data_IF_835669806185
#
_entry.id   IF_835669806185
#
_cell.length_a   1.000
_cell.length_b   1.000
_cell.length_c   1.000
_cell.angle_alpha   90.00
_cell.angle_beta   90.00
_cell.angle_gamma   90.00
#
_symmetry.space_group_name_H-M   'P 1'
#
loop_
_entity.id
_entity.type
_entity.pdbx_description
1 polymer ?
#
# COMPACT_ATOMS: atom_id res chain seq x y z
N UNK A 1 -22.16 9.76 -10.67
CA UNK A 1 -20.50 9.78 -10.80
C UNK A 1 -20.17 9.61 -8.92
N UNK A 2 -18.81 9.57 -9.11
CA UNK A 2 -18.70 9.27 -7.30
C UNK A 2 -17.15 10.33 -7.05
N UNK A 3 -17.30 11.09 -6.21
CA UNK A 3 -16.57 11.84 -5.76
C UNK A 3 -16.11 11.35 -4.25
N UNK A 4 -14.30 10.97 -4.20
CA UNK A 4 -14.12 10.27 -3.33
C UNK A 4 -13.05 11.32 -2.72
N UNK A 5 -12.61 11.96 -1.49
CA UNK A 5 -11.94 13.00 -1.16
C UNK A 5 -11.49 12.40 0.16
N UNK A 6 -9.76 12.51 0.15
CA UNK A 6 -9.40 12.25 1.28
C UNK A 6 -7.66 13.07 1.31
N UNK A 7 -7.43 13.71 2.17
CA UNK A 7 -6.11 14.61 2.04
C UNK A 7 -4.76 13.43 2.45
N UNK A 8 -4.63 12.15 2.16
CA UNK A 8 -3.35 11.71 1.78
C UNK A 8 -2.28 11.98 0.72
N UNK A 9 -1.03 11.12 0.72
CA UNK A 9 -0.39 11.68 0.11
C UNK A 9 -0.25 10.47 -1.09
N UNK A 10 -0.77 11.09 -2.33
CA UNK A 10 0.29 9.81 -3.74
C UNK A 10 1.68 10.67 -3.96
N UNK A 11 2.47 9.40 -3.35
CA UNK A 11 3.68 9.86 -3.87
C UNK A 11 4.43 8.35 -5.09
N UNK A 12 3.55 7.86 -5.89
CA UNK A 12 4.01 7.17 -6.82
C UNK A 12 3.91 5.44 -6.07
N UNK A 13 3.08 5.42 -5.20
CA UNK A 13 2.50 4.15 -4.43
C UNK A 13 1.39 3.38 -5.07
N UNK A 14 0.61 4.30 -5.80
CA UNK A 14 -0.81 4.56 -6.42
C UNK A 14 -1.92 4.31 -5.20
N UNK A 15 -1.77 4.63 -4.34
CA UNK A 15 -2.71 5.05 -3.56
C UNK A 15 -4.32 5.88 -3.84
N UNK A 16 -4.26 6.28 -4.91
CA UNK A 16 -5.00 7.16 -5.32
C UNK A 16 -5.78 6.28 -5.96
N UNK A 17 -5.33 5.16 -7.11
CA UNK A 17 -5.75 4.55 -7.35
C UNK A 17 -6.73 3.46 -6.91
N UNK A 18 -6.10 2.60 -6.05
CA UNK A 18 -6.64 1.59 -5.07
C UNK A 18 -7.77 1.95 -4.02
N UNK A 19 -7.96 3.43 -3.66
CA UNK A 19 -8.73 3.93 -2.89
C UNK A 19 -9.84 4.15 -4.33
N UNK A 20 -9.75 4.67 -5.63
CA UNK A 20 -10.72 4.60 -6.78
C UNK A 20 -11.12 3.15 -6.82
N UNK A 21 -10.82 2.08 -6.70
CA UNK A 21 -11.02 0.80 -7.04
C UNK A 21 -11.26 0.14 -5.91
N UNK A 22 -11.37 0.90 -4.53
CA UNK A 22 -11.80 -0.17 -3.02
C UNK A 22 -13.43 0.73 -3.72
N UNK A 23 -14.03 2.01 -3.93
CA UNK A 23 -15.12 2.41 -3.64
C UNK A 23 -15.73 1.83 -5.27
N UNK A 24 -15.05 1.95 -6.46
CA UNK A 24 -15.44 0.79 -7.17
C UNK A 24 -16.24 -0.32 -7.12
N UNK A 25 -15.58 -1.26 -6.48
CA UNK A 25 -15.54 -2.77 -5.88
C UNK A 25 -17.12 -2.06 -4.61
N UNK A 26 -17.01 -1.80 -4.26
CA UNK A 26 -18.14 -1.39 -2.68
C UNK A 26 -19.27 -0.82 -3.22
N UNK A 27 -19.24 0.45 -4.40
CA UNK A 27 -20.55 0.93 -5.08
C UNK A 27 -21.04 0.19 -6.21
N UNK A 28 -20.70 -0.82 -6.71
CA UNK A 28 -20.61 -1.31 -7.97
C UNK A 28 -20.52 -0.27 -9.36
N UNK A 29 -19.89 0.63 -9.06
CA UNK A 29 -19.82 1.29 -10.48
C UNK A 29 -18.25 1.77 -11.26
N UNK A 30 -18.30 1.41 -11.93
CA UNK A 30 -16.87 1.44 -12.93
C UNK A 30 -15.96 2.54 -12.56
N UNK A 31 -14.72 2.69 -12.59
CA UNK A 31 -13.55 2.81 -12.02
C UNK A 31 -13.41 4.94 -13.04
N UNK A 32 -13.96 4.91 -14.26
CA UNK A 32 -14.10 5.60 -15.09
C UNK A 32 -15.56 6.67 -14.74
N UNK A 33 -16.02 6.71 -13.52
CA UNK A 33 -17.35 7.16 -13.08
C UNK A 33 -16.17 7.47 -11.48
N UNK A 34 -15.60 7.26 -11.07
CA UNK A 34 -14.85 7.72 -10.12
C UNK A 34 -14.08 8.72 -10.06
N UNK A 35 -14.03 10.20 -9.47
CA UNK A 35 -12.95 10.84 -9.41
C UNK A 35 -12.46 11.06 -7.45
N UNK A 36 -11.21 10.49 -7.64
CA UNK A 36 -10.28 10.96 -6.43
C UNK A 36 -9.38 12.31 -6.72
N UNK A 37 -10.30 12.81 -5.56
CA UNK A 37 -9.31 14.08 -4.62
C UNK A 37 -8.35 13.78 -3.91
N UNK A 38 -7.10 14.22 -3.60
CA UNK A 38 -6.26 13.44 -2.41
C UNK A 38 -4.99 14.51 -2.91
N UNK A 39 -4.58 14.86 -1.65
CA UNK A 39 -3.26 15.93 -1.86
C UNK A 39 -2.84 16.93 -1.14
N UNK A 40 -4.60 17.59 -0.60
CA UNK A 40 -4.97 18.77 -0.56
C UNK A 40 -5.41 19.39 1.53
N UNK A 41 -5.20 19.74 1.88
CA UNK A 41 -5.26 20.18 3.94
C UNK A 41 -6.23 20.66 3.97
N UNK A 42 -7.01 20.92 2.87
CA UNK A 42 -8.91 21.00 3.10
C UNK A 42 -9.92 19.96 2.94
N UNK A 43 -9.10 18.49 2.47
CA UNK A 43 -9.69 17.55 2.43
C UNK A 43 -9.88 16.85 3.90
N UNK A 44 -10.55 15.83 4.29
CA UNK A 44 -10.21 14.61 5.42
C UNK A 44 -9.34 14.08 5.16
N UNK A 45 -8.63 14.58 6.59
CA UNK A 45 -6.86 14.07 7.21
C UNK A 45 -6.68 12.80 6.92
N UNK A 46 -5.67 12.38 6.64
CA UNK A 46 -5.32 10.87 6.57
C UNK A 46 -3.58 10.98 7.21
N UNK A 47 -3.10 9.99 7.83
CA UNK A 47 -2.25 9.97 8.04
C UNK A 47 -1.04 10.04 7.11
N UNK A 48 0.13 10.00 7.66
CA UNK A 48 1.37 10.58 6.81
C UNK A 48 1.84 9.31 6.16
N UNK A 49 1.95 9.01 4.51
CA UNK A 49 2.88 8.55 3.90
C UNK A 49 4.08 7.63 4.60
N UNK A 50 3.86 6.52 4.85
CA UNK A 50 5.59 6.34 5.43
C UNK A 50 4.77 4.97 6.82
N UNK A 51 5.62 3.96 7.01
CA UNK A 51 5.18 2.68 7.32
C UNK A 51 4.45 1.81 7.39
N UNK A 52 4.59 1.87 5.58
CA UNK A 52 3.42 1.52 4.77
C UNK A 52 1.88 1.27 5.22
N UNK A 53 1.75 2.65 5.73
CA UNK A 53 0.28 1.96 6.48
C UNK A 53 -1.36 3.05 5.67
N UNK A 54 -0.65 3.78 4.46
CA UNK A 54 -1.82 4.60 3.29
C UNK A 54 -2.61 3.99 3.31
N UNK A 55 -2.31 2.54 2.21
CA UNK A 55 -3.50 1.83 1.92
C UNK A 55 -4.63 0.88 3.01
N UNK A 56 -4.02 0.80 3.87
CA UNK A 56 -5.05 -0.10 4.74
C UNK A 56 -5.48 1.20 5.24
N UNK A 57 -5.27 2.48 5.91
CA UNK A 57 -5.78 3.49 6.38
C UNK A 57 -6.63 3.82 5.47
N UNK A 58 -6.66 4.34 4.01
CA UNK A 58 -7.38 4.83 3.21
C UNK A 58 -8.35 3.94 3.14
N UNK A 59 -8.16 2.68 2.43
CA UNK A 59 -9.01 1.73 1.73
C UNK A 59 -9.97 1.06 2.89
N UNK A 60 -10.02 1.53 4.16
CA UNK A 60 -10.50 0.66 5.68
C UNK A 60 -11.81 2.36 5.11
N UNK A 61 -11.05 3.66 5.38
CA UNK A 61 -12.26 4.90 5.45
C UNK A 61 -13.18 5.02 4.41
N UNK A 62 -12.37 4.48 2.94
CA UNK A 62 -13.05 4.61 1.81
C UNK A 62 -14.51 3.30 1.65
N UNK A 63 -14.05 2.51 2.14
CA UNK A 63 -15.02 1.19 2.16
C UNK A 63 -16.27 1.44 3.24
N UNK A 64 -15.83 1.87 4.76
CA UNK A 64 -16.64 2.46 5.56
C UNK A 64 -17.64 3.50 5.18
N UNK A 65 -17.36 4.44 4.15
CA UNK A 65 -18.22 5.49 3.57
C UNK A 65 -19.10 5.18 2.91
N UNK A 66 -18.57 4.10 1.76
CA UNK A 66 -19.43 3.52 0.52
C UNK A 66 -20.15 2.37 1.55
N UNK A 67 -20.09 1.60 2.74
CA UNK A 67 -20.79 1.01 3.48
C UNK A 67 -22.03 1.93 3.99
N UNK A 68 -21.75 3.13 4.35
CA UNK A 68 -22.67 4.19 5.00
C UNK A 68 -23.58 4.70 3.74
N UNK A 69 -23.22 4.59 2.52
CA UNK A 69 -23.61 5.35 0.74
C UNK A 69 -24.75 3.94 1.11
N UNK A 70 -24.39 2.46 0.94
CA UNK A 70 -24.85 1.49 0.71
C UNK A 70 -26.51 1.09 1.62
N UNK A 71 -25.97 1.58 3.49
CA UNK A 71 -27.51 1.09 3.96
C UNK A 71 -28.50 2.24 3.45
N UNK A 72 -27.48 4.19 3.28
CA UNK A 72 -28.65 4.59 2.81
C UNK A 72 -29.44 3.95 1.95
N UNK A 73 -28.83 3.70 0.63
CA UNK A 73 -29.68 3.54 -0.54
C UNK A 73 -30.66 2.15 -0.46
N UNK A 74 -30.10 1.15 0.41
CA UNK A 74 -30.83 -0.01 0.25
C UNK A 74 -32.23 0.39 1.56
N UNK A 75 -31.92 1.29 2.68
CA UNK A 75 -33.28 1.87 3.12
C UNK A 75 -33.66 2.48 2.38
N UNK A 76 -33.54 3.48 1.73
CA UNK A 76 -34.78 4.32 0.51
C UNK A 76 -35.33 3.25 -0.35
N UNK A 77 -34.62 2.19 -0.92
CA UNK A 77 -35.05 1.26 -1.73
C UNK A 77 -36.07 0.38 -1.32
N UNK A 78 -36.10 0.31 -0.45
CA UNK A 78 -36.83 -0.71 0.52
C UNK A 78 -37.92 0.08 1.56
N UNK A 79 -38.45 1.42 1.23
CA UNK A 79 -39.09 2.04 2.72
C UNK A 79 -40.52 1.91 1.81
N UNK A 80 -41.33 1.94 2.36
CA UNK A 80 -43.01 2.46 1.66
C UNK A 80 -43.10 3.18 0.52
N UNK A 81 -43.52 2.47 -0.44
CA UNK A 81 -43.37 3.25 -1.72
C UNK A 81 -41.85 3.85 -2.17
N UNK A 82 -40.71 2.94 -1.80
CA UNK A 82 -39.78 2.70 -2.32
C UNK A 82 -39.76 1.61 -3.67
N UNK A 83 -38.83 1.76 -5.03
CA UNK A 83 -39.11 0.84 -5.59
C UNK A 83 -38.49 -0.64 -5.63
N UNK A 84 -38.44 -0.77 -4.33
CA UNK A 84 -37.76 -2.24 -4.37
C UNK A 84 -38.97 -3.15 -2.85
N UNK A 85 -39.89 -2.09 -2.16
CA UNK A 85 -40.69 -2.14 -1.03
C UNK A 85 -40.96 -3.87 -0.95
N UNK A 86 -41.06 -4.41 -2.27
CA UNK A 86 -41.43 -5.89 -1.79
C UNK A 86 -40.14 -6.56 -1.56
N UNK A 87 -39.50 -6.38 -1.44
CA UNK A 87 -37.64 -7.02 -1.69
C UNK A 87 -37.24 -6.60 -0.15
N UNK A 88 -37.76 -5.82 0.91
CA UNK A 88 -37.19 -5.22 1.86
C UNK A 88 -36.40 -6.19 2.55
N UNK A 89 -36.87 -7.29 2.64
CA UNK A 89 -36.35 -8.23 3.58
C UNK A 89 -34.86 -9.75 2.96
N UNK A 90 -34.50 -8.96 1.46
CA UNK A 90 -33.47 -9.41 0.53
C UNK A 90 -32.17 -8.89 1.29
N UNK A 91 -31.01 -9.79 0.69
CA UNK A 91 -30.06 -8.80 0.80
C UNK A 91 -29.80 -7.87 -0.97
N UNK A 92 -28.92 -7.30 -0.78
CA UNK A 92 -28.93 -6.61 -2.03
C UNK A 92 -27.32 -6.19 -2.31
N UNK A 93 -26.72 -6.06 -3.47
CA UNK A 93 -25.56 -5.73 -4.15
C UNK A 93 -26.05 -4.40 -4.77
N UNK A 94 -24.81 -3.62 -4.68
CA UNK A 94 -24.81 -2.32 -6.30
C UNK A 94 -23.93 -2.91 -7.27
N UNK A 95 -24.47 -3.00 -8.35
CA UNK A 95 -24.24 -3.43 -9.93
C UNK A 95 -24.46 -2.51 -10.98
N UNK A 96 -23.41 -1.57 -11.39
CA UNK A 96 -23.75 -0.94 -12.69
C UNK A 96 -24.48 -0.03 -12.70
N UNK A 97 -24.55 0.97 -11.36
CA UNK A 97 -25.43 1.77 -10.87
C UNK A 97 -26.90 1.27 -10.63
N UNK A 98 -27.42 0.47 -10.51
CA UNK A 98 -28.42 -0.48 -9.59
C UNK A 98 -28.28 -1.30 -8.67
N UNK A 99 -29.80 -1.17 -7.65
CA UNK A 99 -29.84 -2.16 -6.55
C UNK A 99 -30.62 -3.63 -7.47
N UNK A 100 -29.39 -4.36 -6.77
CA UNK A 100 -30.30 -5.62 -7.31
C UNK A 100 -30.14 -6.89 -5.93
N UNK A 101 -31.29 -7.20 -6.05
CA UNK A 101 -31.89 -7.86 -4.77
C UNK A 101 -31.23 -9.97 -5.21
N UNK A 102 -31.48 -10.04 -4.19
CA UNK A 102 -30.88 -11.76 -4.48
C UNK A 102 -32.29 -12.50 -5.52
N UNK A 103 -33.25 -11.96 -5.48
CA UNK A 103 -34.51 -12.58 -6.33
C UNK A 103 -33.87 -11.81 -7.32
N UNK A 104 -33.26 -11.24 -7.97
CA UNK A 104 -32.90 -10.60 -9.03
C UNK A 104 -34.35 -9.42 -9.11
N UNK A 105 -34.59 -8.78 -8.69
CA UNK A 105 -35.56 -7.61 -8.86
C UNK A 105 -34.53 -6.19 -8.34
N UNK A 106 -34.94 -5.41 -9.32
CA UNK A 106 -33.60 -4.20 -9.38
C UNK A 106 -34.19 -2.81 -9.15
N UNK A 107 -33.80 -1.71 -8.72
CA UNK A 107 -34.04 -0.66 -9.50
C UNK A 107 -32.71 0.34 -9.68
N UNK A 108 -32.93 1.33 -10.36
CA UNK A 108 -31.70 1.81 -10.51
C UNK A 108 -31.43 3.30 -9.19
N UNK A 109 -30.50 3.62 -9.21
CA UNK A 109 -30.01 4.60 -8.22
C UNK A 109 -30.44 5.62 -8.31
N UNK A 110 -30.35 6.21 -9.50
CA UNK A 110 -31.06 7.27 -9.98
C UNK A 110 -32.73 7.37 -9.39
N UNK A 111 -33.20 6.44 -9.60
CA UNK A 111 -34.81 6.10 -9.13
C UNK A 111 -35.50 6.26 -7.63
N UNK A 112 -34.14 5.44 -7.11
CA UNK A 112 -34.12 5.93 -5.44
C UNK A 112 -33.48 7.32 -5.65
N UNK A 113 -32.92 7.86 -5.30
CA UNK A 113 -32.49 9.07 -5.01
C UNK A 113 -33.28 10.04 -5.52
N UNK A 114 -34.38 9.89 -6.67
CA UNK A 114 -35.63 10.55 -6.67
C UNK A 114 -36.64 10.27 -5.59
N UNK A 115 -36.35 9.00 -5.13
CA UNK A 115 -37.65 8.61 -4.21
C UNK A 115 -36.99 9.35 -2.80
N UNK A 116 -35.99 9.26 -2.44
CA UNK A 116 -35.34 10.36 -1.64
C UNK A 116 -35.44 11.61 -1.67
N UNK A 117 -36.04 12.29 -2.84
CA UNK A 117 -35.87 13.74 -3.28
C UNK A 117 -34.39 14.78 -2.71
N UNK A 118 -33.21 13.71 -2.74
CA UNK A 118 -31.79 14.17 -3.20
C UNK A 118 -31.40 14.47 -4.27
N UNK A 119 -30.20 15.24 -4.25
CA UNK A 119 -29.30 15.16 -5.93
C UNK A 119 -27.99 14.12 -5.95
N UNK A 120 -27.85 14.01 -4.42
CA UNK A 120 -26.32 13.06 -4.13
C UNK A 120 -26.98 12.79 -2.50
N UNK A 121 -25.95 11.84 -2.70
CA UNK A 121 -25.98 11.27 -1.18
C UNK A 121 -24.01 11.30 -0.63
N UNK A 122 -24.27 12.02 0.55
CA UNK A 122 -22.63 12.27 1.00
C UNK A 122 -22.27 11.41 2.15
N UNK A 123 -21.53 10.84 2.65
CA UNK A 123 -21.03 10.55 3.53
C UNK A 123 -19.64 10.81 3.48
N UNK A 124 -19.13 10.57 5.29
CA UNK A 124 -18.13 10.89 6.18
C UNK A 124 -17.68 9.57 6.75
N UNK A 125 -16.46 9.13 6.88
CA UNK A 125 -16.11 7.85 7.61
C UNK A 125 -14.62 8.14 7.78
N UNK A 126 -14.56 7.67 8.98
CA UNK A 126 -13.28 7.87 9.57
C UNK A 126 -13.23 6.40 10.48
N UNK A 127 -11.72 5.64 10.07
CA UNK A 127 -11.36 4.30 10.28
C UNK A 127 -9.88 4.92 11.23
N UNK A 128 -10.14 4.06 12.47
CA UNK A 128 -8.83 4.56 13.67
C UNK A 128 -8.95 3.17 13.86
N UNK A 129 -7.53 2.43 13.73
CA UNK A 129 -7.04 0.92 14.64
C UNK A 129 -7.69 1.11 15.83
N UNK A 130 -7.20 -0.14 15.98
CA UNK A 130 -7.58 -0.77 18.12
C UNK A 130 -6.31 -0.29 18.76
N UNK A 131 -7.07 1.04 20.20
CA UNK A 131 -6.09 1.45 20.55
C UNK A 131 -5.55 2.65 20.06
N UNK A 132 -5.95 3.38 19.21
CA UNK A 132 -6.32 4.87 18.59
C UNK A 132 -6.76 5.58 19.62
N UNK A 133 -5.96 6.79 20.06
CA UNK A 133 -6.70 7.66 21.18
C UNK A 133 -7.79 8.91 20.60
N UNK A 134 -8.09 9.21 21.45
CA UNK A 134 -9.03 10.55 21.45
C UNK A 134 -7.93 11.45 20.66
N UNK A 135 -6.93 11.63 22.01
CA UNK A 135 -5.72 12.67 21.36
C UNK A 135 -5.15 12.89 19.92
N UNK A 136 -4.73 11.54 19.60
CA UNK A 136 -4.20 11.13 18.31
C UNK A 136 -4.76 11.27 17.35
N UNK A 137 -6.55 11.16 17.38
CA UNK A 137 -6.68 11.62 16.39
C UNK A 137 -6.95 13.33 16.13
N UNK A 138 -7.18 14.01 17.07
CA UNK A 138 -6.93 15.39 17.36
C UNK A 138 -6.47 15.82 16.66
N UNK A 139 -4.70 15.44 16.73
CA UNK A 139 -3.66 15.60 16.46
C UNK A 139 -3.51 15.39 14.74
N UNK A 140 -4.11 14.62 14.18
CA UNK A 140 -4.38 14.26 12.82
C UNK A 140 -5.27 15.13 12.24
N UNK A 141 -6.18 15.95 12.77
CA UNK A 141 -6.76 17.14 12.87
C UNK A 141 -6.09 18.14 12.87
N UNK A 142 -5.48 18.39 13.09
CA UNK A 142 -4.73 19.61 13.90
C UNK A 142 -3.32 19.74 12.98
N UNK A 143 -3.29 18.62 11.81
CA UNK A 143 -1.40 18.00 10.61
C UNK A 143 -0.85 18.14 11.78
N UNK A 144 -0.70 17.05 12.85
CA UNK A 144 0.51 16.44 13.14
C UNK A 144 0.67 14.98 12.97
N UNK A 145 1.63 14.43 12.71
CA UNK A 145 1.65 13.41 12.73
C UNK A 145 2.42 12.44 13.99
N UNK A 146 1.46 11.17 14.57
CA UNK A 146 1.61 10.80 15.45
C UNK A 146 1.82 9.17 15.14
N UNK A 147 2.85 8.83 15.57
CA UNK A 147 3.68 6.92 15.49
C UNK A 147 3.14 6.41 16.65
N UNK A 148 2.08 5.45 15.85
CA UNK A 148 1.85 4.39 16.98
C UNK A 148 2.47 3.10 16.44
N UNK A 149 2.72 2.25 17.32
CA UNK A 149 3.08 0.98 17.30
C UNK A 149 1.85 0.08 16.79
N UNK A 150 2.33 -1.20 16.32
CA UNK A 150 1.40 -2.18 15.77
C UNK A 150 0.38 -2.74 16.97
N UNK A 151 -0.94 -3.03 16.78
CA UNK A 151 -1.58 -3.71 17.41
C UNK A 151 -0.84 -4.61 18.60
N UNK A 152 -0.70 -4.63 20.17
CA UNK A 152 -0.63 -5.96 20.82
C UNK A 152 -1.37 -6.86 21.25
N UNK A 153 -1.85 -7.72 20.35
CA UNK A 153 -2.68 -8.89 20.79
C UNK A 153 -1.92 -9.62 21.03
N UNK A 154 -2.85 -10.30 22.45
CA UNK A 154 -2.16 -11.32 23.10
C UNK A 154 -1.80 -12.82 21.68
N UNK A 155 -3.06 -13.10 21.37
CA UNK A 155 -2.95 -14.40 20.54
C UNK A 155 -2.58 -14.04 19.44
N UNK A 156 -2.18 -12.98 18.34
CA UNK A 156 -2.00 -12.73 17.13
C UNK A 156 -0.87 -11.53 16.88
N UNK A 157 0.28 -11.54 15.61
CA UNK A 157 0.75 -10.84 14.90
C UNK A 157 0.24 -10.37 13.65
N UNK A 158 0.22 -9.01 13.21
CA UNK A 158 -0.06 -8.46 12.21
C UNK A 158 0.84 -8.13 11.29
N UNK A 159 1.86 -8.62 10.68
CA UNK A 159 3.11 -8.32 9.80
C UNK A 159 2.65 -8.84 8.27
N UNK A 160 3.29 -8.29 7.31
CA UNK A 160 3.38 -8.74 6.24
C UNK A 160 4.67 -9.26 5.99
N UNK A 161 5.06 -10.49 5.13
CA UNK A 161 6.27 -11.00 5.72
C UNK A 161 7.03 -11.61 3.92
N UNK A 162 8.28 -11.74 3.55
CA UNK A 162 8.88 -11.15 2.67
C UNK A 162 10.24 -12.56 2.68
N UNK A 163 10.59 -13.78 1.52
CA UNK A 163 11.02 -13.96 1.49
C UNK A 163 11.78 -14.03 0.34
N UNK A 164 12.91 -13.64 0.63
CA UNK A 164 14.00 -13.00 -0.60
C UNK A 164 15.48 -13.47 -0.83
N UNK A 165 15.69 -14.50 -1.96
CA UNK A 165 16.92 -15.08 -2.66
C UNK A 165 17.01 -14.33 -3.85
N UNK A 166 19.00 -14.17 -3.48
CA UNK A 166 19.51 -13.76 -4.35
C UNK A 166 21.05 -14.66 -5.19
N UNK A 167 20.76 -14.31 -6.24
CA UNK A 167 21.94 -15.11 -6.74
C UNK A 167 23.28 -13.78 -7.24
N UNK A 168 24.51 -14.25 -6.84
CA UNK A 168 25.59 -13.02 -6.86
C UNK A 168 26.69 -13.19 -7.97
N UNK A 169 27.22 -13.21 -8.53
CA UNK A 169 28.19 -13.12 -9.22
C UNK A 169 29.65 -12.40 -8.94
N UNK A 170 30.62 -12.91 -9.04
CA UNK A 170 32.08 -12.17 -8.40
C UNK A 170 33.14 -12.22 -9.16
N UNK A 171 33.36 -11.49 -9.45
CA UNK A 171 34.44 -11.21 -10.78
C UNK A 171 35.79 -11.90 -10.14
N UNK A 172 36.47 -13.09 -10.29
CA UNK A 172 37.69 -13.27 -9.89
C UNK A 172 39.20 -12.50 -9.53
N UNK A 173 38.75 -11.88 -10.47
CA UNK A 173 40.01 -10.42 -10.72
C UNK A 173 39.65 -8.94 -10.19
N UNK A 174 38.47 -8.38 -10.41
CA UNK A 174 38.01 -7.14 -10.47
C UNK A 174 37.43 -7.43 -9.17
N UNK A 175 36.91 -8.75 -8.44
CA UNK A 175 35.80 -8.58 -7.36
C UNK A 175 34.71 -7.72 -7.36
N UNK A 176 34.46 -7.34 -8.49
CA UNK A 176 33.02 -7.03 -9.34
C UNK A 176 31.55 -7.54 -9.28
N UNK A 177 31.42 -7.04 -8.02
CA UNK A 177 29.83 -7.90 -7.48
C UNK A 177 28.47 -7.69 -8.85
N UNK A 178 27.86 -8.62 -9.21
CA UNK A 178 26.74 -8.82 -9.94
C UNK A 178 25.47 -9.48 -9.69
N UNK A 179 24.21 -9.08 -9.38
CA UNK A 179 23.25 -9.90 -9.19
C UNK A 179 22.62 -10.03 -10.25
N UNK A 180 23.02 -11.34 -10.59
CA UNK A 180 22.06 -11.09 -12.10
C UNK A 180 20.83 -11.95 -11.95
N UNK A 181 20.14 -12.09 -10.91
CA UNK A 181 19.19 -12.81 -10.27
C UNK A 181 18.69 -12.47 -9.11
N UNK A 182 17.56 -12.22 -8.54
CA UNK A 182 16.71 -12.05 -7.41
C UNK A 182 15.30 -12.45 -7.51
N UNK A 183 14.77 -13.40 -6.86
CA UNK A 183 13.76 -14.23 -6.37
C UNK A 183 12.81 -13.83 -5.36
N UNK A 184 11.53 -12.69 -5.24
CA UNK A 184 11.09 -13.00 -3.64
C UNK A 184 10.15 -13.16 -4.12
N UNK A 185 9.63 -13.20 -2.95
CA UNK A 185 7.88 -14.05 -2.28
C UNK A 185 7.27 -13.35 -1.06
N UNK A 186 6.28 -12.75 -1.21
CA UNK A 186 5.83 -11.73 -0.47
C UNK A 186 4.23 -11.98 -0.26
N UNK A 187 4.12 -12.40 0.94
CA UNK A 187 2.59 -12.13 1.83
C UNK A 187 1.97 -10.88 2.17
N UNK A 188 1.61 -10.12 1.65
CA UNK A 188 1.25 -8.67 2.38
C UNK A 188 -0.53 -8.35 2.39
N UNK A 189 -0.94 -9.44 3.12
CA UNK A 189 -2.54 -10.02 3.17
C UNK A 189 -3.29 -9.37 1.45
N UNK A 190 -4.86 -8.91 1.57
CA UNK A 190 -4.97 -8.64 0.67
C UNK A 190 -4.50 -7.29 -0.63
N UNK A 191 -4.07 -7.83 -1.70
CA UNK A 191 -3.62 -7.29 -3.05
C UNK A 191 -4.48 -6.71 -3.93
N UNK A 192 -4.74 -5.21 -3.18
CA UNK A 192 -5.88 -4.25 -4.38
C UNK A 192 -5.38 -4.05 -5.64
N UNK A 193 -3.97 -4.11 -5.54
CA UNK A 193 -3.95 -3.95 -7.30
C UNK A 193 -2.68 -5.05 -7.29
N UNK A 194 -2.77 -5.46 -8.12
CA UNK A 194 -1.76 -6.32 -8.66
C UNK A 194 -0.75 -6.11 -9.09
N UNK A 195 -0.56 -4.33 -10.16
CA UNK A 195 0.28 -3.90 -11.19
C UNK A 195 1.03 -3.18 -10.27
N UNK A 196 0.44 -2.32 -9.24
CA UNK A 196 1.33 -1.54 -8.26
C UNK A 196 1.92 -2.22 -7.07
N UNK A 197 1.27 -3.03 -6.74
CA UNK A 197 1.82 -4.07 -5.55
C UNK A 197 3.48 -4.57 -5.73
N UNK A 198 3.60 -5.10 -7.29
CA UNK A 198 4.16 -4.82 -8.11
C UNK A 198 5.41 -4.63 -8.62
N UNK A 199 5.06 -3.49 -8.60
CA UNK A 199 5.74 -2.20 -8.87
C UNK A 199 6.51 -2.05 -7.85
N UNK A 200 6.18 -1.74 -6.64
CA UNK A 200 5.98 -1.66 -5.55
C UNK A 200 7.35 -2.26 -4.68
N UNK A 201 6.95 -3.73 -4.83
CA UNK A 201 8.23 -4.94 -4.25
C UNK A 201 9.24 -4.38 -4.96
N UNK A 202 9.38 -4.50 -6.55
CA UNK A 202 10.37 -4.49 -7.36
C UNK A 202 11.49 -3.23 -7.04
N UNK A 203 10.86 -2.06 -6.77
CA UNK A 203 11.64 -1.30 -6.52
C UNK A 203 12.29 -0.81 -4.60
N UNK A 204 11.89 -1.37 -4.30
CA UNK A 204 12.49 -2.05 -2.60
C UNK A 204 13.13 -2.89 -2.85
N UNK A 205 12.97 -4.11 -3.75
CA UNK A 205 14.85 -4.96 -3.78
C UNK A 205 15.32 -4.40 -4.32
N UNK A 206 15.23 -3.62 -5.82
CA UNK A 206 16.19 -3.26 -6.21
C UNK A 206 16.85 -1.86 -5.73
N UNK A 207 15.73 -1.07 -4.78
CA UNK A 207 16.52 -0.18 -3.56
C UNK A 207 17.50 -1.23 -2.63
N UNK A 208 17.22 -2.10 -2.18
CA UNK A 208 18.24 -3.26 -0.86
C UNK A 208 19.16 -3.74 -2.04
N UNK A 209 19.20 -4.01 -3.18
CA UNK A 209 20.57 -3.68 -4.24
C UNK A 209 21.00 -3.07 -3.85
N UNK A 210 20.61 -1.62 -4.19
CA UNK A 210 21.68 -0.10 -4.02
C UNK A 210 22.12 -0.39 -2.23
N UNK A 211 21.38 -0.18 -1.61
CA UNK A 211 21.52 -0.41 0.09
C UNK A 211 23.09 -1.17 0.09
N UNK A 212 22.50 -2.26 -0.51
CA UNK A 212 23.91 -3.84 -0.91
C UNK A 212 25.07 -3.36 -1.31
N UNK A 213 25.21 -2.50 -2.34
CA UNK A 213 26.51 -2.68 -3.06
C UNK A 213 26.61 -1.32 -3.57
N UNK A 214 25.96 -0.17 -3.27
CA UNK A 214 26.00 1.20 -3.68
C UNK A 214 25.98 2.11 -2.99
N UNK A 215 25.22 2.62 -2.49
CA UNK A 215 24.60 3.83 -1.59
C UNK A 215 25.53 4.06 -0.39
N UNK A 216 26.20 5.00 -0.31
CA UNK A 216 26.85 5.15 1.03
C UNK A 216 27.02 6.54 1.26
N UNK A 217 26.77 7.30 2.24
CA UNK A 217 26.64 8.66 2.49
C UNK A 217 28.11 8.52 2.82
N UNK A 218 29.32 9.72 2.15
CA UNK A 218 30.59 9.86 2.34
C UNK A 218 30.60 11.45 3.69
N UNK A 219 31.41 10.96 4.20
CA UNK A 219 31.64 12.25 5.41
C UNK A 219 33.24 12.52 5.54
N UNK A 220 33.31 13.91 4.98
CA UNK A 220 34.95 14.25 5.73
C UNK A 220 34.98 14.75 7.27
N UNK A 221 35.26 13.75 7.72
CA UNK A 221 35.25 14.01 9.40
C UNK A 221 35.83 15.35 9.56
N UNK A 222 36.81 15.93 8.93
CA UNK A 222 37.73 17.38 9.13
C UNK A 222 36.67 18.79 8.84
N UNK A 223 35.83 18.41 8.36
CA UNK A 223 35.00 19.84 7.84
C UNK A 223 33.32 19.53 8.44
N UNK A 224 33.37 18.22 8.80
CA UNK A 224 31.69 17.86 8.78
C UNK A 224 30.57 17.82 7.69
N UNK A 225 31.41 17.46 6.59
CA UNK A 225 30.46 17.45 5.38
C UNK A 225 30.06 16.21 4.28
N UNK A 226 29.20 16.04 3.63
CA UNK A 226 29.41 15.23 2.53
C UNK A 226 29.70 15.43 1.36
N UNK A 227 30.88 14.53 0.86
CA UNK A 227 31.60 14.96 -0.14
C UNK A 227 30.82 14.21 -1.42
N UNK A 228 29.94 13.24 -1.10
CA UNK A 228 29.35 12.79 -2.46
C UNK A 228 28.16 13.30 -2.90
N UNK A 229 27.53 14.45 -3.06
CA UNK A 229 26.35 15.40 -2.51
C UNK A 229 25.26 15.24 -4.18
N UNK A 230 25.88 14.42 -4.68
CA UNK A 230 25.23 14.37 -6.40
C UNK A 230 25.02 12.99 -6.70
N UNK A 231 24.51 12.74 -7.86
CA UNK A 231 24.30 11.63 -8.47
C UNK A 231 25.77 10.94 -9.32
N UNK A 232 26.51 11.64 -9.09
CA UNK A 232 27.60 11.26 -9.96
C UNK A 232 28.36 10.60 -8.93
N UNK A 233 28.80 10.48 -7.78
CA UNK A 233 29.51 10.15 -6.56
C UNK A 233 28.14 9.58 -5.51
N UNK A 234 27.18 9.94 -5.24
CA UNK A 234 25.91 8.77 -4.73
C UNK A 234 25.69 7.89 -5.49
N UNK A 235 26.01 6.73 -5.73
CA UNK A 235 25.54 5.76 -6.58
C UNK A 235 24.00 5.16 -6.05
N UNK A 236 23.53 5.25 -7.05
CA UNK A 236 21.99 4.54 -7.28
C UNK A 236 22.03 2.88 -7.93
N UNK A 237 21.51 2.10 -8.07
CA UNK A 237 21.60 1.00 -8.99
C UNK A 237 21.20 1.66 -10.23
N UNK A 238 21.80 1.41 -11.33
CA UNK A 238 20.98 1.80 -12.94
C UNK A 238 20.57 1.10 -13.41
N UNK A 239 19.57 0.83 -15.15
CA UNK A 239 18.93 -0.09 -15.33
C UNK A 239 19.99 -1.25 -15.59
N UNK A 240 21.36 -0.85 -16.21
CA UNK A 240 22.32 -2.43 -15.96
C UNK A 240 22.79 -3.41 -14.96
N UNK A 241 22.23 -2.61 -13.96
CA UNK A 241 22.83 -3.68 -12.48
C UNK A 241 21.43 -4.51 -12.37
N UNK A 242 20.24 -4.32 -13.12
CA UNK A 242 19.30 -5.02 -12.64
C UNK A 242 18.75 -6.01 -13.82
N UNK A 243 19.40 -7.19 -13.60
CA UNK A 243 18.65 -8.19 -14.74
C UNK A 243 17.52 -8.70 -14.37
N UNK A 244 17.71 -10.45 -13.77
CA UNK A 244 16.18 -11.38 -13.52
C UNK A 244 15.77 -10.94 -12.40
N UNK A 245 14.61 -9.90 -12.06
CA UNK A 245 14.03 -9.92 -10.78
C UNK A 245 12.45 -9.68 -11.04
N UNK A 246 12.46 -10.91 -10.30
CA UNK A 246 11.05 -11.46 -9.96
C UNK A 246 10.81 -11.64 -8.72
N UNK A 247 8.86 -10.98 -8.63
CA UNK A 247 8.07 -10.94 -7.49
C UNK A 247 7.09 -12.03 -7.52
N UNK A 248 7.25 -12.56 -6.21
CA UNK A 248 5.94 -13.77 -6.18
C UNK A 248 5.06 -13.39 -5.39
N UNK A 249 3.44 -12.40 -5.10
CA UNK A 249 2.73 -12.36 -4.49
C UNK A 249 1.95 -13.60 -3.56
N UNK A 250 2.39 -14.15 -2.47
CA UNK A 250 1.42 -14.85 -2.22
C UNK A 250 0.21 -14.73 -1.72
N UNK A 251 -0.91 -14.96 -2.25
CA UNK A 251 -2.45 -14.95 -2.20
C UNK A 251 -2.64 -15.06 -0.28
N UNK A 252 -2.73 -14.47 0.25
CA UNK A 252 -3.48 -14.01 1.49
C UNK A 252 -4.50 -13.35 1.94
N UNK A 253 -5.62 -13.92 2.75
CA UNK A 253 -6.79 -13.11 3.14
C UNK A 253 -6.28 -12.60 4.96
N UNK A 254 -6.34 -11.42 5.60
CA UNK A 254 -6.27 -11.63 6.63
C UNK A 254 -7.77 -10.62 6.93
N UNK A 255 -8.76 -10.95 7.68
CA UNK A 255 -10.05 -10.40 8.01
C UNK A 255 -9.72 -9.84 9.70
N UNK A 256 -8.37 -10.17 10.18
CA UNK A 256 -8.33 -9.33 11.99
C UNK A 256 -7.48 -8.27 11.58
N UNK A 257 -6.89 -7.69 10.73
CA UNK A 257 -5.71 -6.82 10.49
C UNK A 257 -6.60 -5.18 10.10
N UNK A 258 -7.39 -5.20 9.38
CA UNK A 258 -8.30 -3.92 9.61
C UNK A 258 -9.43 -4.39 8.39
N UNK A 259 -10.57 -3.47 7.96
CA UNK A 259 -11.83 -3.45 7.20
C UNK A 259 -11.66 -4.09 6.36
N UNK A 260 -10.29 -3.52 5.44
CA UNK A 260 -9.69 -3.57 3.96
C UNK A 260 -9.52 -4.76 3.78
N UNK A 261 -8.42 -5.49 4.79
CA UNK A 261 -7.52 -6.74 5.26
C UNK A 261 -6.54 -6.70 4.44
N UNK A 262 -6.14 -4.90 4.43
CA UNK A 262 -4.73 -4.83 3.71
C UNK A 262 -3.86 -4.78 4.75
N UNK A 263 -2.28 -5.47 4.44
CA UNK A 263 -1.32 -5.14 4.85
C UNK A 263 -0.19 -3.75 4.29
N UNK A 264 1.06 -3.63 4.86
CA UNK A 264 1.98 -2.46 5.01
C UNK A 264 2.71 -3.40 3.55
N UNK A 265 3.11 -2.96 2.50
CA UNK A 265 3.72 -3.28 1.15
C UNK A 265 4.52 -2.71 0.46
N UNK A 266 4.24 -1.02 1.37
CA UNK A 266 5.12 -0.26 0.40
C UNK A 266 6.86 -0.35 0.87
N UNK A 267 7.06 -0.56 2.37
CA UNK A 267 9.09 -0.93 2.35
C UNK A 267 9.30 -2.34 2.33
N UNK A 268 8.17 -3.09 2.33
CA UNK A 268 8.43 -4.86 2.24
C UNK A 268 9.58 -5.39 1.78
N UNK A 269 9.54 -5.06 0.36
CA UNK A 269 10.71 -5.68 -0.74
C UNK A 269 11.88 -5.03 0.08
N UNK A 270 12.41 -4.06 0.67
CA UNK A 270 13.30 -3.39 0.91
C UNK A 270 14.42 -4.11 2.43
N UNK A 271 13.03 -4.95 3.06
CA UNK A 271 13.70 -5.04 4.31
C UNK A 271 14.66 -6.21 4.08
N UNK A 272 14.79 -6.98 3.79
CA UNK A 272 15.50 -8.29 3.87
C UNK A 272 16.79 -8.10 2.25
N UNK A 273 16.44 -7.50 1.85
CA UNK A 273 17.43 -7.89 0.23
C UNK A 273 18.86 -7.51 0.49
N UNK A 274 19.38 -6.00 1.35
CA UNK A 274 20.56 -6.16 1.63
C UNK A 274 21.36 -6.99 2.23
N UNK A 275 20.74 -8.26 3.04
CA UNK A 275 21.14 -9.09 4.39
C UNK A 275 21.26 -10.49 3.13
N UNK A 276 19.92 -10.51 1.98
CA UNK A 276 20.06 -11.57 1.10
C UNK A 276 21.60 -11.83 0.01
N UNK A 277 21.55 -10.50 -0.06
CA UNK A 277 22.66 -9.95 -1.14
C UNK A 277 24.20 -10.33 -0.34
N UNK A 278 24.27 -10.02 0.77
CA UNK A 278 25.53 -10.31 1.60
C UNK A 278 25.36 -11.50 2.31
N UNK A 279 24.26 -12.28 2.26
CA UNK A 279 24.55 -13.85 2.32
C UNK A 279 24.77 -14.35 1.19
N UNK A 280 24.70 -14.07 0.18
CA UNK A 280 24.79 -14.76 -1.10
C UNK A 280 26.70 -14.52 -1.59
N UNK A 281 26.92 -12.80 -1.25
CA UNK A 281 28.05 -12.64 -1.19
C UNK A 281 29.19 -13.57 -0.10
N UNK A 282 28.43 -13.84 0.98
CA UNK A 282 29.35 -14.99 2.01
C UNK A 282 29.65 -16.32 1.47
N UNK A 283 28.04 -16.85 0.99
CA UNK A 283 28.48 -18.16 -0.04
C UNK A 283 29.12 -18.76 -1.23
N UNK A 284 29.49 -17.58 -1.73
CA UNK A 284 30.45 -17.01 -3.07
C UNK A 284 31.88 -17.15 -2.56
N UNK A 285 32.15 -16.84 -1.12
CA UNK A 285 33.39 -15.85 -1.17
C UNK A 285 34.32 -16.66 0.53
N UNK A 286 33.14 -17.21 0.62
CA UNK A 286 33.40 -17.32 2.24
C UNK A 286 33.91 -16.11 3.67
N UNK A 287 33.38 -15.06 2.98
CA UNK A 287 33.67 -13.66 3.71
C UNK A 287 32.77 -12.79 4.34
N UNK A 288 32.40 -12.93 5.68
CA UNK A 288 30.91 -12.45 6.15
C UNK A 288 31.89 -10.64 5.97
N UNK A 289 31.00 -10.03 5.23
CA UNK A 289 30.65 -8.68 5.45
C UNK A 289 29.35 -8.24 5.89
N UNK A 290 29.40 -7.27 7.25
CA UNK A 290 28.74 -7.13 7.95
C UNK A 290 28.29 -5.05 8.11
N UNK A 291 29.37 -4.78 7.56
CA UNK A 291 29.46 -3.36 7.02
C UNK A 291 28.96 -2.79 5.25
N UNK A 292 27.79 -2.46 5.36
CA UNK A 292 27.12 -1.90 3.82
C UNK A 292 27.98 -0.74 3.84
N UNK A 293 27.93 -0.06 1.94
CA UNK A 293 28.33 -1.84 1.11
C UNK A 293 29.11 -2.28 1.05
N UNK A 294 28.50 -3.15 0.13
CA UNK A 294 29.95 -4.45 0.33
C UNK A 294 30.65 -3.61 -1.51
N UNK A 295 31.96 -3.41 -0.81
CA UNK A 295 32.81 -2.98 -1.50
C UNK A 295 34.04 -3.91 -1.77
N UNK A 296 34.29 -3.56 -3.44
CA UNK A 296 35.47 -4.33 -3.65
C UNK A 296 37.27 -4.60 -2.54
N UNK A 297 36.88 -3.50 -2.06
CA UNK A 297 38.53 -3.50 -1.00
C UNK A 297 37.65 -4.70 0.27
N UNK A 298 36.80 -4.87 0.19
CA UNK A 298 36.65 -6.00 0.98
C UNK A 298 36.49 -7.74 0.44
N UNK A 299 36.42 -7.65 -0.74
CA UNK A 299 37.03 -8.72 -1.17
C UNK A 299 38.34 -9.41 -1.94
N UNK A 300 38.74 -8.35 -1.34
CA UNK A 300 40.60 -8.52 -1.85
C UNK A 300 41.21 -9.24 -0.79
N UNK A 301 42.40 -10.27 -1.23
CA UNK A 301 42.69 -11.16 -0.36
C UNK A 301 44.31 -10.30 0.09
#
# INVERSE_FOLDING_TARGET
DVRLQCGSHEIGTGVRTVAGQMASERLGVSIDRISVEMGDSSLPPAPVSGGSISTASVCSAVLMACDAIRTKLYAAATAEGGPLASSHNEKFELADGKIVAKSGASAKVGDVLKAMQVGAIEEYAEFAPKGATPEALKKLYAGKPEFHGGEQDEDSVKYAFGAEFVEVRINRYTREVRVPRIVDAFAAGRIMNTRTARSQLMGGMIWGIGQALHEATEVDRRYARYVNRDLQDYLVPVNADIKDLQVILVPEVDHAVNPAGVKGLGELGNVGTAAAVASAVYHATGKRIRDLPIRIEQLLV
#
